data_IF_031038433631
#
_entry.id   IF_031038433631
#
_cell.length_a   1.000
_cell.length_b   1.000
_cell.length_c   1.000
_cell.angle_alpha   90.00
_cell.angle_beta   90.00
_cell.angle_gamma   90.00
#
_symmetry.space_group_name_H-M   'P 1'
#
loop_
_entity.id
_entity.type
_entity.pdbx_description
1 polymer ?
#
# COMPACT_ATOMS: atom_id res chain seq x y z
N UNK A 1 -0.91 -30.25 -28.31
CA UNK A 1 -1.26 -28.58 -28.88
C UNK A 1 0.11 -27.71 -28.58
N UNK A 2 0.30 -26.92 -28.99
CA UNK A 2 2.02 -26.11 -28.83
C UNK A 2 1.27 -25.26 -27.67
N UNK A 3 1.90 -24.98 -26.51
CA UNK A 3 1.57 -23.58 -26.18
C UNK A 3 1.26 -22.24 -27.01
N UNK A 4 1.00 -21.28 -27.37
CA UNK A 4 0.65 -20.28 -28.05
C UNK A 4 1.82 -19.49 -27.38
N UNK A 5 2.59 -19.20 -27.95
CA UNK A 5 3.94 -18.08 -27.51
C UNK A 5 3.62 -16.76 -27.06
N UNK A 6 1.79 -16.49 -27.82
CA UNK A 6 1.57 -15.27 -27.79
C UNK A 6 0.24 -15.17 -26.88
N UNK A 7 0.00 -16.07 -26.13
CA UNK A 7 -0.94 -16.45 -25.43
C UNK A 7 -0.42 -15.40 -24.17
N UNK A 8 -0.40 -14.51 -24.40
CA UNK A 8 -0.05 -13.44 -22.64
C UNK A 8 -1.19 -12.79 -21.92
N UNK A 9 -1.70 -12.59 -20.82
CA UNK A 9 -2.69 -11.62 -20.95
C UNK A 9 -2.23 -10.02 -20.92
N UNK A 10 -2.56 -9.48 -21.85
CA UNK A 10 -2.06 -8.19 -21.16
C UNK A 10 -2.83 -7.56 -20.22
N UNK A 11 -2.14 -6.71 -19.33
CA UNK A 11 -2.54 -5.84 -18.20
C UNK A 11 -2.62 -4.01 -18.28
N UNK A 12 -3.54 -3.77 -18.88
CA UNK A 12 -3.49 -2.06 -19.16
C UNK A 12 -2.87 -1.55 -17.90
N UNK A 13 -2.04 -1.02 -17.59
CA UNK A 13 -0.92 -0.39 -16.98
C UNK A 13 -2.06 0.89 -16.86
N UNK A 14 -1.98 1.43 -15.32
CA UNK A 14 -2.41 2.67 -15.52
C UNK A 14 -1.08 3.36 -15.50
N UNK A 15 -1.27 4.89 -16.43
CA UNK A 15 -0.26 5.97 -16.88
C UNK A 15 -0.41 6.59 -14.73
N UNK A 16 1.36 6.96 -14.84
CA UNK A 16 1.71 7.39 -13.71
C UNK A 16 0.96 8.74 -13.56
N UNK A 17 0.78 9.50 -14.53
CA UNK A 17 0.05 10.73 -14.61
C UNK A 17 -1.54 10.76 -13.59
N UNK A 18 -2.06 9.22 -14.29
CA UNK A 18 -3.17 9.16 -13.75
C UNK A 18 -3.08 8.66 -11.81
N UNK A 19 -2.08 7.97 -11.37
CA UNK A 19 -1.59 7.96 -10.06
C UNK A 19 -1.10 9.02 -9.55
N UNK A 20 -0.60 10.11 -9.80
CA UNK A 20 -0.63 11.30 -9.13
C UNK A 20 -1.63 12.05 -9.15
N UNK A 21 -3.02 12.16 -9.64
CA UNK A 21 -3.85 12.78 -9.47
C UNK A 21 -4.59 11.99 -8.14
N UNK A 22 -4.18 11.06 -7.55
CA UNK A 22 -4.79 10.35 -6.60
C UNK A 22 -3.55 10.13 -5.40
N UNK A 23 -2.67 10.71 -5.54
CA UNK A 23 -1.70 10.42 -4.31
C UNK A 23 -2.45 11.86 -3.39
N UNK A 24 -2.50 11.53 -2.01
CA UNK A 24 -2.14 12.55 -1.11
C UNK A 24 -0.68 12.45 -0.18
N UNK A 25 -0.48 13.48 0.49
CA UNK A 25 0.37 13.91 0.98
C UNK A 25 1.63 14.51 0.75
N UNK A 26 2.85 14.78 0.56
CA UNK A 26 3.80 15.18 0.45
C UNK A 26 5.37 14.78 0.25
N UNK A 27 5.12 13.33 0.59
CA UNK A 27 6.31 12.64 0.99
C UNK A 27 7.57 13.09 1.45
N UNK A 28 7.58 13.86 1.97
CA UNK A 28 8.99 14.65 2.44
C UNK A 28 10.28 13.44 2.99
N UNK A 29 9.63 12.51 3.54
CA UNK A 29 10.57 11.19 3.93
C UNK A 29 10.79 10.03 3.47
N UNK A 30 10.05 10.09 1.74
CA UNK A 30 10.22 9.17 0.08
C UNK A 30 9.68 8.20 0.92
N UNK A 31 8.42 7.93 1.88
CA UNK A 31 7.49 7.17 2.07
C UNK A 31 6.24 6.78 1.75
N UNK A 32 6.07 5.89 0.45
CA UNK A 32 4.81 5.49 0.26
C UNK A 32 4.14 4.29 0.66
N UNK A 33 2.89 4.85 0.98
CA UNK A 33 1.84 3.56 1.99
C UNK A 33 0.64 3.45 0.53
N UNK A 34 0.56 2.35 0.49
CA UNK A 34 -0.61 1.41 -0.50
C UNK A 34 -1.39 0.98 -0.18
N UNK A 35 -2.89 1.26 0.23
CA UNK A 35 -4.25 0.39 0.70
C UNK A 35 -5.29 0.19 -0.32
N UNK A 36 -5.87 -0.94 -0.02
CA UNK A 36 -6.71 -1.09 -1.22
C UNK A 36 -8.20 0.03 -0.31
N UNK A 37 -8.54 0.72 -1.32
CA UNK A 37 -9.90 1.74 -1.06
C UNK A 37 -11.21 1.27 -0.25
N UNK A 38 -11.77 1.58 0.15
CA UNK A 38 -12.48 1.28 1.33
C UNK A 38 -13.84 2.17 1.53
N UNK A 39 -15.09 2.00 1.76
CA UNK A 39 -16.14 2.87 1.72
C UNK A 39 -16.10 3.44 2.89
N UNK A 40 -15.07 2.95 4.24
CA UNK A 40 -14.84 3.52 5.02
C UNK A 40 -13.55 4.01 5.53
N UNK A 41 -13.09 4.60 4.01
CA UNK A 41 -12.23 5.09 3.96
C UNK A 41 -11.17 6.74 4.84
N UNK A 42 -12.27 7.29 5.75
CA UNK A 42 -11.87 8.44 6.62
C UNK A 42 -11.52 8.11 7.86
N UNK A 43 -12.21 7.12 8.23
CA UNK A 43 -11.78 6.68 9.54
C UNK A 43 -10.26 5.70 9.31
N UNK A 44 -10.12 4.89 8.57
CA UNK A 44 -9.30 4.05 8.12
C UNK A 44 -7.83 5.17 8.22
N UNK A 45 -7.93 6.19 7.25
CA UNK A 45 -7.04 7.13 6.99
C UNK A 45 -6.72 7.88 8.41
N UNK A 46 -7.45 8.00 9.31
CA UNK A 46 -7.31 8.69 10.55
C UNK A 46 -6.40 7.87 11.52
N UNK A 47 -7.23 6.18 11.24
CA UNK A 47 -6.48 5.44 12.14
C UNK A 47 -4.97 5.08 11.75
N UNK A 48 -4.61 4.79 10.22
CA UNK A 48 -3.32 4.92 9.77
C UNK A 48 -2.40 5.90 10.17
N UNK A 49 -2.75 7.24 10.54
CA UNK A 49 -2.31 8.15 10.76
C UNK A 49 -1.94 8.11 12.75
N UNK A 50 -2.90 7.55 13.07
CA UNK A 50 -2.38 7.04 14.49
C UNK A 50 -1.71 6.06 14.48
N UNK A 51 -1.42 4.95 13.63
CA UNK A 51 -0.41 4.01 13.37
C UNK A 51 0.70 4.82 13.12
N UNK A 52 0.82 5.49 12.66
CA UNK A 52 2.54 6.23 12.05
C UNK A 52 2.49 7.40 12.58
N UNK A 53 2.07 8.03 13.64
CA UNK A 53 2.23 9.24 15.09
C UNK A 53 3.05 8.36 15.71
N UNK A 54 2.74 6.97 16.16
CA UNK A 54 3.86 6.26 17.00
C UNK A 54 4.93 5.59 16.71
N UNK A 55 5.26 6.08 15.77
CA UNK A 55 6.85 6.00 14.49
C UNK A 55 7.03 7.61 14.21
N UNK A 56 6.37 8.08 14.39
CA UNK A 56 7.26 9.83 14.36
C UNK A 56 6.75 9.94 13.54
N UNK A 57 5.82 9.67 12.06
CA UNK A 57 5.37 9.93 10.88
C UNK A 57 4.01 10.87 11.03
N UNK A 58 4.58 11.89 9.99
CA UNK A 58 2.81 12.45 9.85
C UNK A 58 2.33 11.20 8.13
N UNK A 59 1.40 11.34 8.09
CA UNK A 59 0.63 10.99 7.07
C UNK A 59 0.52 11.73 6.10
N UNK A 60 0.54 13.03 5.96
CA UNK A 60 -0.35 14.49 5.15
C UNK A 60 2.07 15.06 4.50
N UNK A 61 2.43 14.92 5.50
CA UNK A 61 3.78 15.40 5.36
C UNK A 61 4.95 14.69 4.80
N UNK A 62 5.12 13.45 5.55
CA UNK A 62 6.12 12.71 5.22
C UNK A 62 6.03 11.67 4.12
N UNK A 63 4.80 11.41 3.93
CA UNK A 63 4.28 10.35 3.00
C UNK A 63 3.57 10.25 1.72
N UNK A 64 3.47 9.71 0.94
CA UNK A 64 2.69 9.74 -0.04
C UNK A 64 1.71 7.92 0.22
N UNK A 65 0.43 8.76 0.35
CA UNK A 65 -0.75 7.76 0.40
C UNK A 65 -1.52 7.31 -0.81
N UNK A 66 -1.82 6.33 -1.69
CA UNK A 66 -2.31 5.76 -2.35
C UNK A 66 -3.32 4.34 -2.38
N UNK A 67 -4.31 5.08 -2.82
CA UNK A 67 -5.40 4.09 -2.35
C UNK A 67 -6.07 3.18 -4.01
N UNK A 68 -6.03 2.17 -4.04
CA UNK A 68 -6.31 1.08 -4.92
C UNK A 68 -7.10 0.73 -5.20
N UNK A 69 -7.79 0.73 -6.12
CA UNK A 69 -9.50 -0.40 -6.43
C UNK A 69 -9.32 -1.57 -6.35
N UNK A 70 -9.98 -2.72 -6.02
CA UNK A 70 -9.92 -4.18 -5.88
C UNK A 70 -9.35 -4.21 -7.53
N UNK A 71 -8.20 -4.88 -7.31
CA UNK A 71 -7.84 -5.91 -8.58
C UNK A 71 -7.50 -4.72 -9.44
N UNK A 72 -6.90 -3.39 -9.05
CA UNK A 72 -6.42 -2.58 -9.79
C UNK A 72 -5.03 -2.80 -9.49
N UNK A 73 -3.79 -2.46 -10.72
CA UNK A 73 -2.54 -2.84 -10.69
C UNK A 73 -2.17 -1.08 -11.32
N UNK A 74 -0.75 -1.35 -10.54
CA UNK A 74 -0.16 -0.40 -11.19
C UNK A 74 1.30 -0.58 -11.23
N UNK A 75 1.90 0.36 -11.69
CA UNK A 75 3.43 -0.04 -12.32
C UNK A 75 4.37 0.81 -11.63
N UNK A 76 4.82 0.17 -10.13
CA UNK A 76 5.85 0.98 -9.20
C UNK A 76 7.27 1.45 -9.65
N UNK A 77 7.76 1.01 -11.00
CA UNK A 77 9.09 0.99 -11.24
C UNK A 77 8.36 2.09 -12.40
N UNK A 78 7.84 2.25 -13.36
CA UNK A 78 7.29 3.89 -13.64
C UNK A 78 6.81 4.65 -12.57
N UNK A 79 6.26 4.58 -11.41
CA UNK A 79 6.09 5.75 -10.38
C UNK A 79 7.39 5.95 -9.75
N UNK A 80 8.54 4.81 -9.74
CA UNK A 80 9.67 5.32 -8.57
C UNK A 80 10.60 6.05 -9.44
N UNK A 81 10.57 6.16 -10.88
CA UNK A 81 11.59 7.29 -11.76
C UNK A 81 11.20 8.48 -11.82
N UNK A 82 9.87 8.65 -11.21
CA UNK A 82 9.64 9.96 -11.09
C UNK A 82 8.96 11.00 -10.05
N UNK A 83 8.71 9.71 -9.14
CA UNK A 83 8.74 10.45 -7.56
C UNK A 83 9.59 9.71 -6.72
N UNK A 84 10.29 10.18 -5.79
CA UNK A 84 11.40 9.88 -5.03
C UNK A 84 10.43 8.74 -4.09
N UNK A 85 10.92 7.50 -4.16
CA UNK A 85 10.81 6.68 -3.06
C UNK A 85 11.33 5.85 -2.50
N UNK A 86 11.79 5.76 -0.97
CA UNK A 86 12.87 4.58 -0.31
C UNK A 86 12.01 3.50 0.46
N UNK A 87 10.51 4.31 0.97
CA UNK A 87 9.90 2.95 1.79
C UNK A 87 8.58 2.45 1.18
N UNK A 88 8.15 1.29 1.19
CA UNK A 88 7.06 1.12 0.61
C UNK A 88 6.25 0.01 1.44
N UNK A 89 5.13 0.85 2.15
CA UNK A 89 4.22 0.19 3.20
C UNK A 89 2.95 -0.59 2.15
N UNK A 90 2.51 -2.10 2.42
CA UNK A 90 1.88 -2.58 1.47
C UNK A 90 0.81 -3.18 2.52
N UNK A 91 -0.22 -2.48 2.69
CA UNK A 91 -1.28 -3.00 3.59
C UNK A 91 -2.33 -4.11 2.96
N UNK A 92 -2.61 -4.96 3.03
CA UNK A 92 -3.19 -6.19 2.11
C UNK A 92 -2.66 -5.88 0.71
N UNK A 93 -2.36 -4.93 0.14
CA UNK A 93 -1.68 -5.13 -1.07
C UNK A 93 -0.66 -5.95 -1.70
N UNK A 94 -1.27 -6.84 -2.32
CA UNK A 94 -0.47 -8.20 -3.05
C UNK A 94 0.74 -7.20 -3.66
N UNK A 95 2.18 -7.79 -3.71
CA UNK A 95 3.14 -7.29 -4.16
C UNK A 95 2.93 -7.60 -5.72
N UNK A 96 2.36 -7.68 -6.52
CA UNK A 96 1.92 -8.36 -8.02
C UNK A 96 1.20 -7.31 -8.45
N UNK A 97 0.60 -6.62 -7.64
CA UNK A 97 -0.30 -4.85 -8.21
C UNK A 97 0.14 -4.21 -8.16
N UNK A 98 1.65 -4.10 -7.43
CA UNK A 98 2.71 -3.16 -7.90
C UNK A 98 3.28 -3.04 -9.22
N UNK A 99 3.49 -4.40 -9.75
CA UNK A 99 4.07 -5.20 -10.87
C UNK A 99 5.43 -5.58 -10.30
N UNK A 100 5.47 -5.69 -9.00
CA UNK A 100 6.42 -6.57 -8.29
C UNK A 100 6.91 -8.44 -8.33
N UNK A 101 7.36 -8.77 -9.09
CA UNK A 101 7.87 -10.49 -9.30
C UNK A 101 8.36 -10.93 -8.18
N UNK A 102 8.55 -9.99 -6.92
CA UNK A 102 9.40 -10.93 -5.94
C UNK A 102 8.41 -11.24 -4.76
N UNK A 103 9.09 -12.28 -4.11
CA UNK A 103 8.06 -12.57 -2.99
C UNK A 103 8.21 -11.27 -1.67
N UNK A 104 7.28 -11.27 -0.93
CA UNK A 104 7.66 -10.04 0.84
C UNK A 104 6.51 -11.28 1.29
N UNK A 105 7.48 -10.95 2.32
CA UNK A 105 6.87 -12.31 3.60
C UNK A 105 6.34 -10.88 4.75
N UNK A 106 5.29 -11.32 4.82
CA UNK A 106 4.37 -10.89 5.96
C UNK A 106 4.90 -10.06 7.17
N UNK A 107 5.27 -8.76 7.43
CA UNK A 107 5.71 -8.05 8.77
C UNK A 107 7.10 -8.31 8.28
N UNK A 108 7.87 -8.73 7.48
CA UNK A 108 9.21 -8.36 6.86
C UNK A 108 9.58 -7.68 6.30
N UNK A 109 10.39 -7.00 6.26
CA UNK A 109 10.82 -5.81 5.39
C UNK A 109 11.90 -6.34 4.68
N UNK A 110 11.94 -6.20 3.36
CA UNK A 110 12.94 -6.72 2.49
C UNK A 110 13.30 -5.67 1.34
N UNK A 111 14.85 -5.52 1.29
CA UNK A 111 15.11 -4.20 0.19
C UNK A 111 14.96 -4.82 -0.42
N UNK A 112 14.66 -4.23 -2.11
CA UNK A 112 15.62 -4.21 -3.30
C UNK A 112 15.44 -2.90 -3.91
N UNK A 113 16.81 -3.29 -4.79
CA UNK A 113 17.68 -1.82 -5.07
C UNK A 113 17.82 -1.03 -3.95
N UNK A 114 17.18 0.25 -3.67
CA UNK A 114 17.19 1.49 -2.70
C UNK A 114 15.99 1.18 -1.83
N UNK A 115 14.93 0.69 -2.33
CA UNK A 115 13.57 0.30 -1.87
C UNK A 115 13.63 -0.49 -0.68
N UNK A 116 12.89 -0.42 0.31
CA UNK A 116 12.92 -1.10 1.62
C UNK A 116 11.02 -1.57 1.67
N UNK A 117 11.04 -2.61 0.89
CA UNK A 117 9.10 -3.02 1.30
C UNK A 117 8.77 -3.64 2.54
N UNK A 118 7.46 -3.30 2.66
CA UNK A 118 6.77 -4.15 3.89
C UNK A 118 5.64 -4.06 3.44
N UNK A 119 5.63 -5.83 3.33
CA UNK A 119 4.05 -6.11 3.37
C UNK A 119 3.72 -6.78 4.65
N UNK A 120 1.85 -5.99 5.15
CA UNK A 120 1.40 -6.31 6.02
C UNK A 120 0.04 -6.73 5.77
N UNK A 121 -1.08 -7.16 7.34
CA UNK A 121 -2.05 -7.25 6.79
C UNK A 121 -2.90 -5.91 6.17
N UNK A 122 -4.24 -6.17 5.84
CA UNK A 122 -5.07 -5.30 5.04
C UNK A 122 -5.46 -4.27 6.55
N UNK A 123 -5.71 -2.81 6.04
CA UNK A 123 -5.84 -1.73 7.55
C UNK A 123 -7.29 -2.19 7.67
N UNK A 124 -7.94 -2.44 7.43
CA UNK A 124 -9.16 -3.22 7.54
C UNK A 124 -9.53 -3.72 9.06
N UNK A 125 -8.34 -5.05 9.04
CA UNK A 125 -8.40 -6.07 9.48
C UNK A 125 -7.68 -5.64 10.94
N UNK A 126 -6.58 -4.81 10.72
CA UNK A 126 -6.12 -4.01 11.99
C UNK A 126 -7.06 -3.43 12.50
N UNK A 127 -7.89 -2.69 11.64
CA UNK A 127 -8.78 -1.87 12.25
C UNK A 127 -10.06 -2.34 13.42
N UNK A 128 -10.12 -3.46 12.67
CA UNK A 128 -11.22 -4.10 13.37
C UNK A 128 -11.32 -5.43 14.51
N UNK A 129 -9.45 -6.00 14.08
CA UNK A 129 -9.13 -6.47 15.39
C UNK A 129 -8.65 -5.51 16.88
N UNK A 130 -8.77 -3.93 16.57
CA UNK A 130 -8.10 -3.17 17.36
C UNK A 130 -9.87 -2.87 18.20
N UNK A 131 -10.78 -2.61 17.16
CA UNK A 131 -11.89 -2.19 17.88
C UNK A 131 -12.84 -2.99 18.37
N UNK A 132 -12.12 -4.93 18.44
CA UNK A 132 -13.09 -5.82 18.87
C UNK A 132 -12.06 -5.94 20.44
N UNK A 133 -10.71 -5.62 20.67
CA UNK A 133 -10.35 -5.82 21.28
C UNK A 133 -10.44 -4.73 22.46
N UNK A 134 -10.97 -3.50 21.89
CA UNK A 134 -11.22 -2.27 23.08
C UNK A 134 -12.67 -2.74 23.36
N UNK A 135 -13.59 -3.56 23.41
CA UNK A 135 -14.70 -4.20 23.90
C UNK A 135 -14.09 -4.94 24.53
N UNK A 136 -14.83 -4.09 26.18
CA UNK A 136 -14.82 -4.75 27.66
C UNK A 136 -15.20 -6.18 27.21
N UNK A 137 -14.99 -6.93 27.97
CA UNK A 137 -15.14 -8.23 28.26
C UNK A 137 -16.20 -7.75 29.45
N UNK A 138 -17.71 -7.62 29.15
CA UNK A 138 -18.85 -7.02 29.65
C UNK A 138 -19.17 -8.29 30.12
N UNK A 139 -19.96 -8.89 31.57
CA UNK A 139 -20.46 -9.32 32.60
C UNK A 139 -19.85 -11.08 32.26
N UNK A 140 -19.53 -10.81 33.53
CA UNK A 140 -19.33 -12.06 34.48
C UNK A 140 -20.30 -11.62 35.47
#
# INVERSE_FOLDING_TARGET
MKPNLLDFYLFPLSDWRQLNDRLSGNNARHVLIVLEHQESDSELTDFLGKILSAVKLNLQEDTFLLKLTKGENISFSNFSQVQPVRHVLLFGIAPRQLGLHFSLPLNQPIRFGDTVFLFTYPILDIFEERKAESRPKAGA
#
